data_IF_742074904418
#
_entry.id   IF_742074904418
#
_cell.length_a   1.000
_cell.length_b   1.000
_cell.length_c   1.000
_cell.angle_alpha   90.00
_cell.angle_beta   90.00
_cell.angle_gamma   90.00
#
_symmetry.space_group_name_H-M   'P 1'
#
loop_
_entity.id
_entity.type
_entity.pdbx_description
1 polymer ?
#
# COMPACT_ATOMS: atom_id res chain seq x y z
N UNK A 1 -12.91 15.41 4.57
CA UNK A 1 -12.67 15.17 5.67
C UNK A 1 -11.59 16.43 6.24
N UNK A 2 -10.34 15.70 5.65
CA UNK A 2 -8.72 16.20 5.81
C UNK A 2 -8.66 17.77 5.15
N UNK A 3 -9.47 18.42 4.31
CA UNK A 3 -9.49 19.57 3.47
C UNK A 3 -10.37 20.36 5.40
N UNK A 4 -10.87 19.47 5.87
CA UNK A 4 -11.59 20.53 6.94
C UNK A 4 -10.35 20.95 8.38
N UNK A 5 -9.50 19.79 8.46
CA UNK A 5 -8.48 20.00 9.36
C UNK A 5 -8.04 21.11 9.20
N UNK A 6 -7.26 21.05 7.93
CA UNK A 6 -6.44 22.03 7.69
C UNK A 6 -7.11 23.46 7.43
N UNK A 7 -8.29 23.95 7.41
CA UNK A 7 -9.08 25.28 7.83
C UNK A 7 -9.08 26.06 9.01
N UNK A 8 -9.34 24.56 10.13
CA UNK A 8 -8.96 24.64 11.53
C UNK A 8 -7.84 25.17 12.06
N UNK A 9 -6.65 24.58 10.93
CA UNK A 9 -5.37 24.46 11.44
C UNK A 9 -4.48 26.10 11.07
N UNK A 10 -5.42 26.83 10.27
CA UNK A 10 -5.31 28.07 9.71
C UNK A 10 -5.37 29.56 10.61
N UNK A 11 -4.29 29.98 11.07
CA UNK A 11 -4.67 31.33 11.90
C UNK A 11 -5.37 32.46 11.04
N UNK A 12 -6.87 32.88 11.50
CA UNK A 12 -7.34 34.31 10.86
C UNK A 12 -6.62 35.46 11.06
N UNK A 13 -5.24 35.13 10.72
CA UNK A 13 -4.69 36.22 10.38
C UNK A 13 -3.43 36.36 9.38
N UNK A 14 -3.36 35.12 8.74
CA UNK A 14 -2.69 34.54 7.20
C UNK A 14 -3.28 35.31 5.93
N UNK A 15 -2.66 36.78 5.93
CA UNK A 15 -3.04 37.35 4.97
C UNK A 15 -3.20 36.53 3.45
N UNK A 16 -4.37 36.30 2.67
CA UNK A 16 -4.43 35.41 1.80
C UNK A 16 -4.81 34.09 1.70
N UNK A 17 -5.26 33.32 0.79
CA UNK A 17 -5.49 32.02 1.10
C UNK A 17 -4.27 31.19 0.75
N UNK A 18 -4.95 30.05 2.21
CA UNK A 18 -3.21 29.32 2.36
C UNK A 18 -3.21 28.47 0.53
N UNK A 19 -1.93 27.94 0.76
CA UNK A 19 -1.51 26.75 -0.11
C UNK A 19 -1.71 25.43 0.16
N UNK A 20 -2.04 24.81 -0.97
CA UNK A 20 -2.15 23.45 -0.22
C UNK A 20 -1.08 22.43 -1.22
N UNK A 21 0.13 21.57 -0.77
CA UNK A 21 0.88 20.06 -1.25
C UNK A 21 -0.02 18.90 -0.77
N UNK A 22 -0.15 18.48 -1.86
CA UNK A 22 -0.82 17.25 -1.91
C UNK A 22 0.18 15.94 -2.42
N UNK A 23 0.48 15.36 -1.33
CA UNK A 23 1.48 13.79 -1.87
C UNK A 23 1.02 12.81 -1.97
N UNK A 24 0.75 12.45 -3.19
CA UNK A 24 -0.25 10.90 -3.24
C UNK A 24 1.15 9.67 -3.78
N UNK A 25 1.12 8.90 -3.28
CA UNK A 25 1.57 7.35 -3.29
C UNK A 25 0.46 6.52 -4.14
N UNK A 26 1.33 5.89 -5.00
CA UNK A 26 0.84 4.71 -5.37
C UNK A 26 0.38 3.88 -4.60
N UNK A 27 -0.91 3.37 -4.32
CA UNK A 27 -1.30 2.09 -3.47
C UNK A 27 -0.62 0.79 -3.69
N UNK A 28 0.35 0.12 -2.58
CA UNK A 28 0.60 -0.77 -2.14
C UNK A 28 0.07 -1.89 -1.48
N UNK A 29 -0.77 -2.75 -1.85
CA UNK A 29 -1.19 -3.65 -0.99
C UNK A 29 -0.17 -4.68 0.02
N UNK A 30 -0.18 -4.55 1.30
CA UNK A 30 0.69 -5.01 2.05
C UNK A 30 -0.14 -6.42 2.71
N UNK A 31 0.95 -7.24 3.01
CA UNK A 31 0.66 -8.31 4.03
C UNK A 31 0.10 -8.28 4.98
N UNK A 32 -0.67 -9.11 5.68
CA UNK A 32 -1.95 -9.08 6.72
C UNK A 32 -2.88 -7.71 6.70
N UNK A 33 -3.19 -7.43 5.54
CA UNK A 33 -4.22 -6.12 5.55
C UNK A 33 -5.05 -7.00 4.75
N UNK A 34 -6.42 -6.02 5.00
CA UNK A 34 -7.58 -7.01 4.00
C UNK A 34 -7.71 -6.68 2.44
N UNK A 35 -6.23 -5.70 2.12
CA UNK A 35 -5.90 -5.63 1.15
C UNK A 35 -5.04 -6.02 0.16
N UNK A 36 -4.43 -7.18 1.16
CA UNK A 36 -3.42 -8.18 0.39
C UNK A 36 -4.12 -8.64 -0.93
N UNK A 37 -5.02 -9.28 -0.45
CA UNK A 37 -5.41 -9.84 -2.00
C UNK A 37 -5.58 -9.41 -3.30
N UNK A 38 -5.73 -7.64 -2.88
CA UNK A 38 -5.51 -6.61 -4.26
C UNK A 38 -4.33 -6.69 -5.22
N UNK A 39 -4.81 -6.32 -6.29
CA UNK A 39 -3.51 -5.87 -7.13
C UNK A 39 -3.12 -4.49 -7.02
N UNK A 40 -1.76 -4.30 -7.15
CA UNK A 40 -1.47 -2.71 -7.60
C UNK A 40 -1.68 -2.70 -8.91
N UNK A 41 -2.44 -1.13 -9.19
CA UNK A 41 -2.70 -0.77 -10.37
C UNK A 41 -0.88 -0.66 -11.24
N UNK A 42 -1.36 -1.21 -12.55
CA UNK A 42 -0.38 -1.38 -13.50
C UNK A 42 0.05 0.49 -14.05
N UNK A 43 1.23 0.93 -14.75
CA UNK A 43 1.66 1.81 -15.13
C UNK A 43 0.68 2.67 -15.18
N UNK A 44 -0.24 1.65 -16.74
CA UNK A 44 -0.97 2.64 -17.33
C UNK A 44 -2.66 3.41 -16.20
N UNK A 45 -2.87 2.38 -15.60
CA UNK A 45 -3.93 2.39 -14.50
C UNK A 45 -3.42 3.66 -13.42
N UNK A 46 -2.30 4.07 -13.04
CA UNK A 46 -1.68 5.07 -12.24
C UNK A 46 -1.64 6.45 -12.94
N UNK A 47 -1.59 6.31 -14.32
CA UNK A 47 -1.03 7.97 -15.22
C UNK A 47 -2.70 8.08 -15.32
N UNK A 48 -3.35 7.12 -15.69
CA UNK A 48 -4.94 7.28 -16.05
C UNK A 48 -5.22 8.09 -15.03
N UNK A 49 -5.14 7.90 -13.82
CA UNK A 49 -5.91 8.16 -12.39
C UNK A 49 -5.21 9.94 -12.12
N UNK A 50 -3.89 9.91 -12.72
CA UNK A 50 -3.23 10.86 -12.53
C UNK A 50 -3.71 11.91 -13.48
N UNK A 51 -3.71 12.12 -14.28
CA UNK A 51 -4.37 12.85 -15.60
C UNK A 51 -5.43 13.03 -15.37
N UNK A 52 -6.36 12.16 -14.71
CA UNK A 52 -7.82 12.87 -13.86
C UNK A 52 -8.03 13.66 -12.93
N UNK A 53 -6.80 13.45 -12.23
CA UNK A 53 -6.54 14.40 -10.72
C UNK A 53 -5.90 15.68 -11.58
N UNK A 54 -5.03 15.77 -11.95
CA UNK A 54 -4.41 17.13 -12.84
C UNK A 54 -5.77 17.79 -13.91
N UNK A 55 -6.92 16.53 -14.32
CA UNK A 55 -7.90 17.74 -15.32
C UNK A 55 -8.75 18.12 -14.31
N UNK A 56 -9.08 17.75 -13.03
CA UNK A 56 -10.28 18.16 -12.27
C UNK A 56 -9.23 19.12 -11.25
N UNK A 57 -8.39 19.48 -10.79
CA UNK A 57 -7.60 20.70 -10.52
C UNK A 57 -7.48 21.80 -11.10
N UNK A 58 -8.33 23.06 -10.61
CA UNK A 58 -8.43 24.13 -11.24
C UNK A 58 -8.05 24.96 -10.25
N UNK A 59 -7.04 24.96 -8.85
CA UNK A 59 -6.79 25.77 -8.37
C UNK A 59 -5.48 25.83 -7.92
N UNK A 60 -4.75 27.03 -8.45
CA UNK A 60 -3.39 27.08 -8.45
C UNK A 60 -2.76 27.11 -7.21
N UNK A 61 -3.40 27.05 -6.44
CA UNK A 61 -2.77 27.08 -5.03
C UNK A 61 -2.65 25.61 -4.73
N UNK A 62 -3.18 24.44 -5.27
CA UNK A 62 -3.21 23.08 -5.02
C UNK A 62 -2.32 22.36 -5.70
N UNK A 63 -1.01 22.62 -5.45
CA UNK A 63 0.51 21.52 -6.02
C UNK A 63 0.27 20.21 -5.43
N UNK A 64 -0.30 19.07 -6.65
CA UNK A 64 0.22 17.85 -6.38
C UNK A 64 1.14 17.36 -7.08
N UNK A 65 1.75 16.62 -5.90
CA UNK A 65 2.58 15.45 -6.45
C UNK A 65 2.71 14.10 -6.12
N UNK A 66 3.60 13.27 -6.79
CA UNK A 66 3.20 11.82 -6.68
C UNK A 66 4.66 11.01 -7.02
N UNK A 67 4.72 9.80 -6.23
CA UNK A 67 6.06 9.17 -6.02
C UNK A 67 5.76 8.08 -7.69
N UNK A 68 7.03 8.12 -8.52
CA UNK A 68 7.49 7.55 -9.39
C UNK A 68 6.70 5.78 -9.46
N UNK A 69 6.13 5.16 -10.36
CA UNK A 69 5.83 4.39 -10.05
C UNK A 69 6.83 3.05 -10.52
N UNK A 70 7.78 3.12 -11.03
CA UNK A 70 9.30 2.27 -10.82
C UNK A 70 9.67 2.05 -9.24
N UNK A 71 9.33 3.00 -8.61
CA UNK A 71 9.87 2.74 -7.35
C UNK A 71 8.96 2.01 -6.53
N UNK A 72 7.19 2.47 -6.95
CA UNK A 72 6.52 1.53 -6.35
C UNK A 72 6.10 0.20 -6.69
N UNK A 73 6.12 -0.22 -7.71
CA UNK A 73 6.48 -1.25 -8.24
C UNK A 73 7.54 -2.54 -7.53
N UNK A 74 8.80 -1.85 -7.49
CA UNK A 74 9.73 -2.90 -7.38
C UNK A 74 9.14 -2.67 -5.42
N UNK A 75 8.78 -2.29 -4.90
CA UNK A 75 8.42 -2.12 -3.37
C UNK A 75 6.87 -2.91 -3.55
N UNK A 76 6.25 -3.00 -4.16
CA UNK A 76 5.25 -4.37 -4.68
C UNK A 76 5.53 -5.21 -4.59
N UNK A 77 6.46 -5.91 -5.65
CA UNK A 77 7.16 -6.90 -5.92
C UNK A 77 8.03 -7.08 -4.39
N UNK A 78 8.97 -6.53 -3.84
CA UNK A 78 9.48 -7.29 -2.68
C UNK A 78 8.38 -7.23 -1.74
N UNK A 79 7.40 -6.40 -1.60
CA UNK A 79 6.81 -6.53 -0.26
C UNK A 79 5.40 -7.66 -0.22
N UNK A 80 4.78 -8.28 -1.44
CA UNK A 80 4.41 -9.03 -1.77
C UNK A 80 5.27 -10.42 -2.72
N UNK A 81 6.58 -10.38 -2.52
CA UNK A 81 7.05 -11.46 -3.15
C UNK A 81 7.85 -12.70 -2.20
N UNK A 82 8.03 -13.57 -2.73
CA UNK A 82 8.40 -15.29 -2.17
C UNK A 82 10.10 -14.68 -2.02
N UNK A 83 10.59 -16.18 -1.56
CA UNK A 83 12.18 -16.73 -1.55
C UNK A 83 12.88 -16.60 -2.34
N UNK A 84 12.39 -16.68 -3.70
CA UNK A 84 12.85 -16.52 -4.89
C UNK A 84 13.50 -15.34 -5.46
N UNK A 85 13.24 -14.28 -5.05
CA UNK A 85 13.24 -13.05 -5.15
C UNK A 85 14.81 -12.91 -4.21
N UNK A 86 15.25 -13.63 -3.08
CA UNK A 86 16.58 -13.12 -2.96
C UNK A 86 17.70 -13.94 -3.58
N UNK A 87 17.76 -13.99 -4.52
CA UNK A 87 18.89 -14.56 -5.65
C UNK A 87 18.23 -12.70 -6.82
N UNK A 88 17.18 -12.44 -7.09
CA UNK A 88 17.19 -11.24 -7.73
C UNK A 88 17.81 -9.92 -6.92
N UNK A 89 17.33 -10.19 -6.04
CA UNK A 89 18.45 -9.10 -4.67
C UNK A 89 19.63 -9.01 -4.67
N UNK A 90 19.93 -9.82 -4.55
CA UNK A 90 21.82 -10.37 -5.03
C UNK A 90 22.28 -10.15 -6.35
N UNK A 91 21.75 -10.33 -7.52
CA UNK A 91 21.98 -9.56 -8.65
C UNK A 91 21.77 -8.51 -8.89
N UNK A 92 20.66 -7.50 -8.40
CA UNK A 92 20.76 -6.35 -8.54
C UNK A 92 21.80 -5.91 -7.73
N UNK A 93 22.31 -6.45 -6.28
CA UNK A 93 23.40 -5.82 -6.10
C UNK A 93 24.29 -5.71 -6.83
N UNK A 94 24.52 -6.75 -7.17
CA UNK A 94 25.66 -7.07 -8.10
C UNK A 94 26.00 -6.31 -9.83
N UNK A 95 24.69 -6.09 -9.90
CA UNK A 95 24.50 -5.27 -10.75
C UNK A 95 23.98 -3.28 -11.00
N UNK A 96 24.80 -3.23 -8.84
CA UNK A 96 25.13 -1.93 -9.09
C UNK A 96 23.83 -1.09 -8.12
N UNK A 97 23.06 -1.71 -8.12
CA UNK A 97 21.72 -1.25 -6.99
C UNK A 97 22.31 -0.85 -5.40
N UNK A 98 22.40 -0.01 -5.02
CA UNK A 98 22.50 0.16 -3.74
C UNK A 98 21.97 2.12 -3.46
N UNK A 99 21.66 1.68 -2.37
CA UNK A 99 21.03 3.34 -1.52
C UNK A 99 19.59 3.42 -2.45
N UNK A 100 18.94 2.58 -3.13
CA UNK A 100 17.99 2.40 -3.73
C UNK A 100 16.55 3.38 -3.09
N UNK A 101 16.77 3.51 -1.78
CA UNK A 101 15.71 4.24 -0.82
C UNK A 101 15.85 6.16 -1.55
N UNK A 102 17.12 6.18 -1.89
CA UNK A 102 17.60 8.11 -2.85
C UNK A 102 17.07 7.75 -4.42
N UNK A 103 16.15 8.46 -4.92
CA UNK A 103 15.75 8.99 -5.71
C UNK A 103 17.13 8.33 -7.22
N UNK A 104 18.02 9.55 -6.64
CA UNK A 104 18.93 9.16 -7.27
C UNK A 104 20.28 7.87 -8.02
N UNK A 105 19.90 7.37 -6.91
CA UNK A 105 20.50 5.94 -7.03
C UNK A 105 19.54 5.02 -7.32
N UNK A 106 18.51 5.15 -7.12
CA UNK A 106 17.56 4.40 -7.72
C UNK A 106 17.79 3.89 -9.49
N UNK A 107 17.66 2.44 -9.71
CA UNK A 107 18.38 1.93 -10.97
C UNK A 107 17.29 1.02 -11.14
N UNK A 108 15.74 1.49 -11.81
CA UNK A 108 14.92 0.56 -12.22
C UNK A 108 15.09 -0.53 -13.19
N UNK A 109 15.63 -0.41 -14.20
CA UNK A 109 16.25 -1.26 -15.12
C UNK A 109 17.03 -2.21 -14.67
N UNK A 110 18.06 -2.19 -13.74
CA UNK A 110 19.12 -3.24 -13.00
C UNK A 110 18.21 -4.30 -12.65
N UNK A 111 17.27 -3.66 -11.54
CA UNK A 111 15.92 -4.47 -11.20
C UNK A 111 15.12 -5.35 -11.96
N UNK A 112 14.83 -4.59 -12.44
CA UNK A 112 13.96 -5.18 -13.64
C UNK A 112 14.72 -6.47 -14.46
N UNK A 113 15.64 -6.15 -14.68
CA UNK A 113 16.89 -7.20 -15.39
C UNK A 113 17.27 -8.05 -14.43
N UNK A 114 17.52 -7.83 -13.12
CA UNK A 114 17.75 -8.85 -12.32
C UNK A 114 16.91 -10.02 -11.46
N UNK A 115 15.56 -9.34 -11.89
CA UNK A 115 14.07 -10.25 -11.51
C UNK A 115 13.84 -11.18 -12.56
N UNK A 116 14.25 -10.69 -13.95
CA UNK A 116 14.22 -11.25 -15.40
C UNK A 116 14.65 -12.67 -15.60
N UNK A 117 16.31 -12.17 -15.52
CA UNK A 117 17.66 -13.10 -15.21
C UNK A 117 16.90 -14.37 -14.37
N UNK A 118 16.50 -14.05 -13.03
CA UNK A 118 16.06 -15.10 -12.07
C UNK A 118 14.65 -16.07 -12.62
N UNK A 119 14.25 -15.76 -13.68
CA UNK A 119 13.29 -16.59 -14.68
C UNK A 119 11.73 -15.95 -13.91
N UNK A 120 11.47 -14.40 -12.98
CA UNK A 120 10.50 -14.32 -12.19
C UNK A 120 9.52 -12.61 -13.22
N UNK A 121 9.00 -12.81 -12.79
CA UNK A 121 7.75 -11.74 -13.64
C UNK A 121 7.69 -10.83 -12.41
N UNK A 122 7.90 -9.61 -12.30
CA UNK A 122 7.21 -8.22 -11.48
C UNK A 122 6.09 -8.48 -11.57
N UNK A 123 4.92 -8.91 -12.97
CA UNK A 123 3.46 -8.51 -12.55
C UNK A 123 2.89 -9.74 -11.95
N UNK A 124 3.32 -10.40 -12.08
CA UNK A 124 3.20 -11.64 -10.95
C UNK A 124 2.78 -11.68 -9.80
N UNK A 125 3.93 -10.92 -9.05
CA UNK A 125 3.99 -10.25 -7.82
C UNK A 125 3.30 -8.97 -7.58
N UNK A 126 3.11 -8.17 -8.19
CA UNK A 126 2.70 -6.89 -7.91
C UNK A 126 1.00 -6.89 -8.52
N UNK A 127 1.00 -6.81 -9.86
CA UNK A 127 0.30 -6.48 -10.40
C UNK A 127 -1.82 -7.52 -10.52
N UNK A 128 -1.53 -8.64 -9.97
CA UNK A 128 -2.37 -9.75 -9.95
C UNK A 128 -3.26 -9.44 -8.34
N UNK A 129 -4.65 -10.19 -9.07
CA UNK A 129 -5.83 -10.22 -7.40
C UNK A 129 -4.96 -11.69 -6.99
N UNK A 130 -4.50 -12.06 -5.92
CA UNK A 130 -4.78 -13.10 -5.07
C UNK A 130 -6.28 -14.33 -5.20
N UNK A 131 -6.46 -14.72 -5.29
CA UNK A 131 -7.46 -15.59 -4.91
C UNK A 131 -7.30 -15.96 -3.34
N UNK A 132 -8.24 -15.90 -3.06
CA UNK A 132 -8.56 -16.17 -1.11
C UNK A 132 -8.14 -17.16 -1.16
N UNK A 133 -7.96 -18.08 -1.53
CA UNK A 133 -8.07 -19.69 -1.27
C UNK A 133 -6.63 -20.24 -1.41
N UNK A 134 -5.45 -19.22 -2.08
CA UNK A 134 -3.83 -18.94 -2.61
C UNK A 134 -3.50 -18.90 -0.83
N UNK A 135 -2.29 -19.95 -0.78
CA UNK A 135 -1.27 -20.17 0.20
C UNK A 135 -0.12 -19.23 -0.12
N UNK A 136 -0.21 -17.45 1.08
CA UNK A 136 0.38 -16.83 0.29
C UNK A 136 2.17 -16.63 0.87
N UNK A 137 2.74 -16.12 0.62
CA UNK A 137 4.04 -16.42 1.16
C UNK A 137 4.45 -16.39 2.85
N UNK A 138 3.64 -15.42 3.20
CA UNK A 138 3.69 -15.04 4.75
C UNK A 138 2.41 -15.98 5.52
N UNK A 139 1.85 -16.69 4.95
CA UNK A 139 1.18 -17.70 5.50
C UNK A 139 1.19 -18.57 6.78
N UNK A 140 2.82 -18.47 7.05
CA UNK A 140 3.41 -18.96 8.10
C UNK A 140 3.57 -18.40 9.16
N UNK A 141 3.22 -17.01 9.09
CA UNK A 141 3.61 -16.12 10.48
C UNK A 141 2.20 -16.02 10.68
N UNK A 142 2.11 -16.00 12.20
CA UNK A 142 1.04 -15.63 12.66
C UNK A 142 1.31 -14.27 13.43
N UNK A 143 0.13 -13.19 12.85
CA UNK A 143 -0.31 -11.87 13.35
C UNK A 143 -1.17 -11.63 14.23
N UNK A 144 -1.80 -12.97 14.89
CA UNK A 144 -2.69 -12.74 15.76
C UNK A 144 -3.90 -12.53 15.18
N UNK A 145 -3.99 -12.09 13.69
CA UNK A 145 -5.07 -11.46 13.22
C UNK A 145 -5.75 -12.80 12.29
N UNK A 146 -6.98 -13.12 12.13
CA UNK A 146 -7.41 -14.16 11.61
C UNK A 146 -7.46 -14.21 10.16
N UNK A 147 -7.57 -14.84 8.96
CA UNK A 147 -7.56 -14.55 7.53
C UNK A 147 -8.39 -14.44 6.91
N UNK A 148 -9.88 -15.19 7.76
CA UNK A 148 -10.72 -15.22 7.79
C UNK A 148 -11.97 -13.47 8.12
N UNK A 149 -11.17 -13.14 8.92
CA UNK A 149 -11.48 -11.91 8.90
C UNK A 149 -10.72 -10.51 7.95
N UNK A 150 -10.01 -11.25 7.82
CA UNK A 150 -9.28 -9.97 6.36
C UNK A 150 -9.91 -10.46 4.68
N UNK A 151 -10.35 -11.31 4.52
CA UNK A 151 -11.08 -12.07 3.58
C UNK A 151 -12.40 -11.08 3.77
N UNK A 152 -13.18 -11.62 4.86
CA UNK A 152 -14.37 -10.63 5.76
C UNK A 152 -14.34 -8.98 4.61
N UNK A 153 -13.34 -8.49 5.60
CA UNK A 153 -13.09 -7.04 5.54
C UNK A 153 -12.64 -6.70 4.04
N UNK A 154 -12.12 -7.53 3.40
CA UNK A 154 -11.72 -7.37 1.80
C UNK A 154 -13.26 -7.48 1.15
N UNK A 155 -14.09 -8.26 1.73
CA UNK A 155 -15.27 -8.20 0.84
C UNK A 155 -16.64 -7.26 1.27
N UNK A 156 -16.31 -6.80 2.36
CA UNK A 156 -17.13 -5.34 2.59
C UNK A 156 -16.19 -4.16 2.30
N UNK A 157 -15.27 -4.18 1.76
CA UNK A 157 -14.40 -2.91 1.33
C UNK A 157 -14.79 -2.56 -0.41
N UNK A 158 -15.14 -3.85 -0.95
CA UNK A 158 -15.87 -4.00 -1.74
C UNK A 158 -16.96 -3.58 -2.13
N UNK A 159 -17.72 -3.91 -0.99
CA UNK A 159 -19.16 -3.23 -0.90
C UNK A 159 -19.21 -2.13 -0.43
N UNK A 160 -18.34 -1.35 0.18
CA UNK A 160 -17.85 0.28 0.75
C UNK A 160 -18.59 0.19 2.13
N UNK A 161 -18.81 -0.86 2.68
CA UNK A 161 -19.02 -0.79 4.36
C UNK A 161 -18.05 -1.33 5.22
N UNK A 162 -18.23 0.30 6.17
CA UNK A 162 -17.06 -0.40 7.24
C UNK A 162 -17.16 -1.07 8.31
N UNK A 163 -16.41 -1.28 9.11
CA UNK A 163 -16.55 -1.87 9.92
C UNK A 163 -16.09 -0.89 11.43
N UNK A 164 -17.00 -1.10 12.26
CA UNK A 164 -16.90 -0.05 13.48
C UNK A 164 -15.44 -0.04 14.13
N UNK A 165 -15.15 0.50 14.85
CA UNK A 165 -14.00 0.75 15.39
C UNK A 165 -14.43 -0.20 16.89
N UNK A 166 -12.56 -0.71 17.41
CA UNK A 166 -12.75 -1.93 18.31
C UNK A 166 -13.42 -1.22 19.88
N UNK A 167 -13.48 0.02 19.91
CA UNK A 167 -14.08 0.67 20.84
C UNK A 167 -15.49 0.61 20.55
N UNK A 168 -16.43 0.64 19.80
CA UNK A 168 -17.89 0.66 19.75
C UNK A 168 -18.32 -0.71 19.70
N UNK A 169 -17.86 -1.77 18.58
CA UNK A 169 -17.64 -2.95 18.92
C UNK A 169 -16.43 -3.87 18.69
N UNK A 170 -16.54 -5.52 19.07
CA UNK A 170 -15.91 -6.69 18.64
C UNK A 170 -16.11 -7.14 17.51
N UNK A 171 -15.41 -6.77 16.52
CA UNK A 171 -15.01 -7.15 14.84
C UNK A 171 -14.96 -8.93 14.98
N UNK A 172 -14.24 -9.28 16.10
CA UNK A 172 -14.13 -10.88 15.86
C UNK A 172 -12.91 -11.21 15.26
N UNK A 173 -11.79 -10.40 15.01
CA UNK A 173 -10.56 -10.14 14.09
C UNK A 173 -9.33 -11.46 14.49
N UNK A 174 -9.95 -11.84 15.37
CA UNK A 174 -9.18 -12.82 16.35
C UNK A 174 -8.27 -12.87 17.18
N UNK A 175 -7.69 -11.71 17.68
CA UNK A 175 -6.94 -11.05 18.30
C UNK A 175 -7.13 -11.12 20.25
N UNK A 176 -8.37 -11.17 20.38
CA UNK A 176 -8.72 -10.92 21.38
C UNK A 176 -8.16 -13.14 22.15
N UNK A 177 -8.42 -14.29 21.19
CA UNK A 177 -7.99 -15.31 21.42
C UNK A 177 -6.72 -15.13 21.83
N UNK A 178 -5.76 -14.53 21.62
CA UNK A 178 -3.85 -14.78 21.96
C UNK A 178 -3.62 -13.93 22.83
N UNK A 179 -4.37 -12.76 22.84
CA UNK A 179 -3.97 -11.56 24.30
C UNK A 179 -4.90 -11.36 25.05
N UNK A 180 -5.45 -12.71 25.87
CA UNK A 180 -6.73 -12.81 26.84
C UNK A 180 -7.89 -11.58 26.73
N UNK A 181 -8.85 -12.01 26.74
CA UNK A 181 -9.92 -11.37 26.94
C UNK A 181 -10.62 -9.66 27.47
N UNK A 182 -9.34 -9.69 28.74
CA UNK A 182 -9.03 -8.75 29.10
C UNK A 182 -9.08 -7.72 28.35
N UNK A 183 -7.89 -7.58 27.25
CA UNK A 183 -7.51 -6.44 26.71
C UNK A 183 -8.65 -5.90 25.53
N UNK A 184 -9.49 -6.61 25.29
CA UNK A 184 -10.86 -6.56 24.48
C UNK A 184 -12.22 -6.38 24.94
N UNK A 185 -11.94 -6.83 26.38
CA UNK A 185 -12.91 -6.72 27.28
C UNK A 185 -12.75 -5.12 28.10
N UNK A 186 -11.82 -4.61 27.68
CA UNK A 186 -11.86 -3.08 28.61
C UNK A 186 -12.83 -2.09 27.53
N UNK A 187 -13.53 -2.58 26.65
CA UNK A 187 -14.42 -1.74 25.70
C UNK A 187 -15.95 -2.05 25.76
N UNK A 188 -16.18 -2.46 27.08
CA UNK A 188 -17.33 -3.08 26.95
C UNK A 188 -18.14 -1.81 27.94
#
# INVERSE_FOLDING_TARGET
AASDVYKRQTPNHAKGRPGVAVSLSTFIPKPFTPFEFEPQLDEAGVKERQAHLKSINNDRKIVISWSKYDLSLIEAVLARGDRRLGKAIYLAWQKGCKLDGWDEYFKFDKWIEAIKECGLDPAFYANRRRPYDEVAPWSHIDMLVSREFLIEENKRAHEGVTTPNCREKCSNCGVAKHVGGDVCRAIR
#
